data_IF_849495203893
#
_entry.id   IF_849495203893
#
_cell.length_a   1.000
_cell.length_b   1.000
_cell.length_c   1.000
_cell.angle_alpha   90.00
_cell.angle_beta   90.00
_cell.angle_gamma   90.00
#
_symmetry.space_group_name_H-M   'P 1'
#
loop_
_entity.id
_entity.type
_entity.pdbx_description
1 polymer ?
#
# COMPACT_ATOMS: atom_id res chain seq x y z
N UNK A 1 -62.84 -0.17 56.34
CA UNK A 1 -62.42 0.54 55.14
C UNK A 1 -61.07 1.66 55.34
N UNK A 2 -60.09 1.15 53.99
CA UNK A 2 -59.49 2.45 53.76
C UNK A 2 -58.14 2.91 54.48
N UNK A 3 -56.99 2.97 54.09
CA UNK A 3 -55.90 2.87 53.37
C UNK A 3 -54.77 2.74 53.93
N UNK A 4 -53.33 1.94 53.60
CA UNK A 4 -52.55 2.00 54.08
C UNK A 4 -51.99 1.76 52.74
N UNK A 5 -51.02 3.75 52.83
CA UNK A 5 -50.85 3.46 51.26
C UNK A 5 -48.86 3.05 51.60
N UNK A 6 -48.53 2.55 50.97
CA UNK A 6 -46.99 1.74 50.88
C UNK A 6 -46.47 2.60 49.81
N UNK A 7 -45.47 3.00 49.71
CA UNK A 7 -44.52 4.21 49.10
C UNK A 7 -43.55 3.13 48.73
N UNK A 8 -43.44 2.55 47.61
CA UNK A 8 -42.48 1.79 46.93
C UNK A 8 -41.56 2.56 46.12
N UNK A 9 -40.12 3.31 46.77
CA UNK A 9 -39.55 4.02 46.29
C UNK A 9 -38.55 2.66 45.08
N UNK A 10 -39.48 3.06 43.82
CA UNK A 10 -38.29 2.31 42.87
C UNK A 10 -37.05 3.02 42.44
N UNK A 11 -36.44 2.53 43.17
CA UNK A 11 -34.41 3.47 42.54
C UNK A 11 -34.90 2.52 41.36
N UNK A 12 -34.65 3.49 39.93
CA UNK A 12 -33.83 3.54 38.90
C UNK A 12 -32.22 3.51 39.21
N UNK A 13 -32.06 1.86 39.20
CA UNK A 13 -30.38 2.08 38.30
C UNK A 13 -30.64 2.09 37.35
N UNK A 14 -30.05 3.39 37.00
CA UNK A 14 -29.28 4.03 35.87
C UNK A 14 -28.30 3.17 35.63
N UNK A 15 -27.89 1.87 35.58
CA UNK A 15 -26.98 1.40 35.10
C UNK A 15 -26.49 1.96 33.67
N UNK A 16 -25.53 3.32 33.64
CA UNK A 16 -24.76 3.86 32.67
C UNK A 16 -23.85 2.36 32.15
N UNK A 17 -24.39 1.65 31.40
CA UNK A 17 -23.09 1.13 30.42
C UNK A 17 -22.28 1.38 30.20
N UNK A 18 -20.93 1.94 30.88
CA UNK A 18 -19.88 2.37 30.40
C UNK A 18 -19.10 1.27 29.40
N UNK A 19 -18.76 1.77 28.28
CA UNK A 19 -18.57 0.64 27.34
C UNK A 19 -17.18 -0.01 27.69
N UNK A 20 -17.15 -1.25 27.61
CA UNK A 20 -15.85 -1.96 28.01
C UNK A 20 -14.77 -1.07 27.19
N UNK A 21 -13.45 -1.27 27.70
CA UNK A 21 -12.34 -1.23 27.33
C UNK A 21 -11.91 -2.27 26.52
N UNK A 22 -11.67 -1.63 24.80
CA UNK A 22 -11.61 -2.99 23.90
C UNK A 22 -10.55 -2.44 22.53
N UNK A 23 -10.23 -3.96 22.63
CA UNK A 23 -8.72 -3.48 21.79
C UNK A 23 -8.92 -4.33 20.71
N UNK A 24 -8.92 -3.62 19.31
CA UNK A 24 -8.47 -4.35 17.98
C UNK A 24 -7.08 -4.81 17.77
N UNK A 25 -6.31 -5.94 17.03
CA UNK A 25 -5.35 -6.08 16.43
C UNK A 25 -5.35 -6.99 15.75
N UNK A 26 -4.69 -6.23 14.14
CA UNK A 26 -4.29 -6.42 12.80
C UNK A 26 -2.98 -6.91 12.64
N UNK A 27 -2.62 -7.96 12.78
CA UNK A 27 -1.58 -8.06 11.74
C UNK A 27 -1.52 -8.02 10.41
N UNK A 28 -0.80 -7.18 9.57
CA UNK A 28 -0.65 -7.08 8.60
C UNK A 28 0.58 -7.13 7.68
N UNK A 29 0.58 -6.80 6.42
CA UNK A 29 1.56 -6.98 5.71
C UNK A 29 1.04 -5.43 4.65
N UNK A 30 0.29 -4.63 5.09
CA UNK A 30 -0.06 -3.43 4.42
C UNK A 30 1.08 -2.20 4.41
N UNK A 31 1.31 -1.12 3.78
CA UNK A 31 1.90 -0.16 4.07
C UNK A 31 1.79 1.05 5.65
N UNK A 32 3.07 0.84 6.02
CA UNK A 32 3.16 1.40 7.67
C UNK A 32 2.39 2.65 7.96
N UNK A 33 2.23 3.64 6.46
CA UNK A 33 2.05 4.73 6.77
C UNK A 33 0.03 4.88 7.28
N UNK A 34 -0.07 4.10 6.46
CA UNK A 34 -1.26 3.87 6.67
C UNK A 34 -2.70 4.57 5.99
N UNK A 35 -1.81 5.27 4.95
CA UNK A 35 -2.64 6.64 4.63
C UNK A 35 -3.99 6.78 4.57
N UNK A 36 -4.92 5.67 4.55
CA UNK A 36 -6.23 5.13 4.15
C UNK A 36 -7.02 5.71 5.48
N UNK A 37 -6.43 5.36 6.63
CA UNK A 37 -6.75 5.91 8.04
C UNK A 37 -6.36 7.00 8.15
N UNK A 38 -5.77 8.24 7.89
CA UNK A 38 -5.32 9.42 8.35
C UNK A 38 -6.19 10.18 7.47
N UNK A 39 -6.11 9.78 5.90
CA UNK A 39 -6.12 10.80 5.03
C UNK A 39 -7.08 9.95 3.92
N UNK A 40 -8.33 9.50 4.24
CA UNK A 40 -9.21 9.60 3.22
C UNK A 40 -10.89 9.84 4.61
N UNK A 41 -11.49 9.93 4.18
CA UNK A 41 -12.94 10.58 4.66
C UNK A 41 -13.92 9.40 5.18
N UNK A 42 -13.61 8.05 4.39
CA UNK A 42 -14.52 6.93 4.77
C UNK A 42 -13.23 5.64 5.15
N UNK A 43 -13.01 6.00 6.29
CA UNK A 43 -12.17 5.37 7.84
C UNK A 43 -12.86 4.15 7.86
N UNK A 44 -14.08 3.86 7.16
CA UNK A 44 -14.81 2.47 7.47
C UNK A 44 -15.14 1.78 6.45
N UNK A 45 -14.50 1.98 5.11
CA UNK A 45 -15.38 1.71 4.15
C UNK A 45 -13.59 0.95 3.49
N UNK A 46 -12.04 0.98 4.42
CA UNK A 46 -11.57 0.17 3.98
C UNK A 46 -11.11 -0.98 4.80
N UNK A 47 -11.09 -2.34 4.45
CA UNK A 47 -10.75 -3.25 5.12
C UNK A 47 -9.17 -3.84 5.46
N UNK A 48 -8.36 -3.58 6.29
CA UNK A 48 -7.05 -3.67 6.62
C UNK A 48 -6.43 -5.38 6.44
N UNK A 49 -6.02 -6.04 5.49
CA UNK A 49 -5.22 -6.85 5.21
C UNK A 49 -4.90 -8.11 6.52
N UNK A 50 -5.34 -8.70 6.81
CA UNK A 50 -4.85 -9.59 7.61
C UNK A 50 -4.11 -10.85 6.98
N UNK A 51 -2.81 -10.69 7.76
CA UNK A 51 -2.08 -11.71 7.56
C UNK A 51 -1.99 -12.94 8.82
N UNK A 52 -1.67 -13.86 8.46
CA UNK A 52 -1.32 -15.43 9.03
C UNK A 52 -0.34 -15.76 8.81
N UNK A 53 0.47 -15.81 7.81
CA UNK A 53 1.41 -16.92 7.48
C UNK A 53 2.22 -15.88 6.63
N UNK A 54 3.77 -15.97 7.44
CA UNK A 54 4.73 -15.18 6.88
C UNK A 54 6.17 -16.32 6.39
N UNK A 55 6.73 -15.99 5.89
CA UNK A 55 8.21 -16.73 5.97
C UNK A 55 9.38 -15.72 6.32
N UNK A 56 10.58 -16.50 6.62
CA UNK A 56 11.96 -15.91 7.04
C UNK A 56 12.67 -14.78 6.35
N UNK A 57 12.58 -13.65 7.30
CA UNK A 57 12.67 -12.36 6.45
C UNK A 57 11.57 -11.13 6.53
N UNK A 58 10.48 -11.93 6.05
CA UNK A 58 9.66 -10.64 5.45
C UNK A 58 8.17 -10.51 7.18
N UNK A 59 8.70 -8.70 6.60
CA UNK A 59 8.38 -8.30 7.91
C UNK A 59 6.68 -7.51 7.76
N UNK A 60 5.38 -8.30 9.10
CA UNK A 60 4.85 -7.76 8.55
C UNK A 60 4.64 -6.95 10.55
N UNK A 61 3.20 -6.75 10.74
CA UNK A 61 3.12 -5.16 11.49
C UNK A 61 1.90 -5.89 12.12
N UNK A 62 2.01 -4.97 13.32
CA UNK A 62 0.50 -4.72 14.03
C UNK A 62 0.28 -3.81 13.84
N UNK A 63 -1.14 -3.71 13.59
CA UNK A 63 -2.04 -2.58 13.91
C UNK A 63 -2.62 -2.94 14.82
N UNK A 64 -2.94 -1.55 16.09
CA UNK A 64 -3.62 -2.00 16.93
C UNK A 64 -4.41 -0.42 17.05
N UNK A 65 -5.80 -1.35 17.44
CA UNK A 65 -7.26 -0.54 17.70
C UNK A 65 -7.70 0.13 18.88
N UNK A 66 -7.92 1.36 19.51
CA UNK A 66 -8.18 1.21 21.08
C UNK A 66 -9.47 1.71 20.61
N UNK A 67 -10.69 1.28 21.58
CA UNK A 67 -12.02 1.66 21.81
C UNK A 67 -12.33 2.04 23.66
N UNK A 68 -12.83 2.64 23.29
CA UNK A 68 -13.65 3.01 25.01
C UNK A 68 -12.40 3.19 26.28
N UNK A 69 -11.38 3.75 25.61
CA UNK A 69 -10.13 4.06 26.86
C UNK A 69 -10.13 5.78 27.42
N UNK A 70 -10.08 5.57 28.51
CA UNK A 70 -9.92 6.75 29.60
C UNK A 70 -9.36 8.00 29.17
N UNK A 71 -9.94 8.87 29.48
CA UNK A 71 -9.07 10.88 28.88
C UNK A 71 -9.10 11.27 30.13
N UNK A 72 -8.09 11.85 30.59
CA UNK A 72 -8.03 12.72 31.29
C UNK A 72 -7.53 14.49 31.38
N UNK A 73 -7.99 15.39 31.04
CA UNK A 73 -7.30 16.69 30.70
C UNK A 73 -7.47 16.30 28.93
N UNK A 74 -8.16 15.95 28.14
CA UNK A 74 -8.04 15.79 26.47
C UNK A 74 -6.27 14.54 26.20
N UNK A 75 -6.10 14.34 27.02
CA UNK A 75 -4.74 12.95 27.43
C UNK A 75 -5.52 11.90 27.56
N UNK A 76 -5.15 10.65 26.71
CA UNK A 76 -4.74 9.39 27.06
C UNK A 76 -3.76 9.17 27.92
N UNK A 77 -3.60 7.37 28.62
CA UNK A 77 -3.01 7.18 28.38
C UNK A 77 -3.00 5.36 28.60
N UNK A 78 -2.43 4.68 27.50
CA UNK A 78 -2.83 3.43 27.09
C UNK A 78 -1.04 2.98 26.48
N UNK A 79 -1.06 2.20 27.79
CA UNK A 79 0.28 1.38 27.20
C UNK A 79 0.11 -0.42 26.82
N UNK A 80 0.78 -0.77 26.26
CA UNK A 80 1.33 -2.10 25.88
C UNK A 80 2.46 -3.12 25.96
N UNK A 81 2.02 -4.25 25.58
CA UNK A 81 3.30 -5.06 26.08
C UNK A 81 3.13 -6.35 24.83
N UNK A 82 3.89 -6.53 24.18
CA UNK A 82 3.84 -7.96 23.24
C UNK A 82 5.03 -9.08 23.29
N UNK A 83 4.35 -9.99 23.14
CA UNK A 83 5.19 -11.25 23.36
C UNK A 83 5.29 -12.35 23.27
N UNK A 84 5.77 -13.00 22.48
CA UNK A 84 6.22 -14.51 21.45
C UNK A 84 5.88 -15.12 21.84
N UNK A 85 5.62 -16.15 21.48
CA UNK A 85 5.83 -17.86 21.91
C UNK A 85 6.09 -18.49 21.11
N UNK A 86 7.19 -19.30 20.94
CA UNK A 86 7.82 -20.01 19.45
C UNK A 86 6.88 -21.45 19.70
N UNK A 87 6.75 -22.07 19.11
CA UNK A 87 6.14 -23.37 18.22
C UNK A 87 6.37 -24.02 19.52
N UNK A 88 7.51 -24.48 20.01
CA UNK A 88 8.13 -25.59 20.85
C UNK A 88 7.31 -24.83 22.77
N UNK A 89 6.82 -23.86 22.62
CA UNK A 89 6.33 -23.31 23.58
C UNK A 89 7.47 -22.25 24.33
N UNK A 90 8.71 -22.17 24.06
CA UNK A 90 9.84 -21.24 24.48
C UNK A 90 9.19 -19.81 24.28
N UNK A 91 10.16 -18.92 25.12
CA UNK A 91 9.71 -17.76 25.08
C UNK A 91 10.56 -17.57 23.97
N UNK A 92 9.54 -16.73 23.07
CA UNK A 92 10.36 -15.81 21.61
C UNK A 92 10.78 -14.49 22.17
N UNK A 93 10.56 -13.15 21.35
CA UNK A 93 10.94 -11.99 21.68
C UNK A 93 9.94 -11.00 22.61
N UNK A 94 10.00 -10.48 23.29
CA UNK A 94 9.29 -9.44 23.76
C UNK A 94 9.87 -8.09 23.49
N UNK A 95 8.37 -7.19 23.31
CA UNK A 95 8.78 -5.67 23.75
C UNK A 95 7.60 -5.18 24.66
N UNK A 96 8.84 -4.26 25.39
CA UNK A 96 7.84 -4.03 26.85
C UNK A 96 7.29 -2.35 26.68
N UNK A 97 6.18 -2.34 27.38
CA UNK A 97 5.75 -0.99 27.43
C UNK A 97 5.65 -0.20 26.78
N UNK A 98 4.97 -0.02 25.54
CA UNK A 98 5.19 0.28 24.19
C UNK A 98 3.62 1.40 24.82
N UNK A 99 3.99 2.58 23.77
CA UNK A 99 2.88 3.57 24.03
C UNK A 99 2.12 3.03 23.04
N UNK A 100 0.74 3.21 23.58
CA UNK A 100 -0.48 2.91 22.33
C UNK A 100 -1.03 4.20 22.24
N UNK A 101 -1.25 5.15 23.43
CA UNK A 101 -2.11 6.04 22.63
C UNK A 101 -1.72 7.40 23.95
N UNK A 102 -1.58 8.33 23.71
CA UNK A 102 -1.36 9.75 24.95
C UNK A 102 -2.24 10.66 24.73
N UNK A 103 -2.90 11.00 23.42
CA UNK A 103 -3.77 11.95 23.50
C UNK A 103 -5.62 11.45 22.80
N UNK A 104 -6.42 12.01 23.75
CA UNK A 104 -7.44 11.62 23.33
C UNK A 104 -8.03 11.42 21.99
N UNK A 105 -7.64 11.52 21.31
CA UNK A 105 -7.59 11.14 19.40
C UNK A 105 -9.50 12.02 19.25
N UNK A 106 -9.73 11.57 18.26
CA UNK A 106 -10.97 12.45 17.28
C UNK A 106 -11.79 11.02 17.20
N UNK A 107 -12.66 10.49 17.47
CA UNK A 107 -13.39 9.25 17.10
C UNK A 107 -13.45 8.57 18.22
N UNK A 108 -14.43 7.11 17.85
CA UNK A 108 -14.67 5.98 19.00
C UNK A 108 -13.26 4.83 18.89
N UNK A 109 -12.60 4.88 17.71
CA UNK A 109 -11.32 4.17 17.84
C UNK A 109 -10.25 4.88 16.70
N UNK A 110 -9.23 4.56 17.75
CA UNK A 110 -8.11 5.26 17.26
C UNK A 110 -7.21 4.26 17.17
N UNK A 111 -5.97 4.25 16.22
CA UNK A 111 -4.81 3.70 16.01
C UNK A 111 -4.04 3.98 16.85
N UNK A 112 -3.35 2.79 17.40
CA UNK A 112 -1.97 3.17 18.10
C UNK A 112 -1.37 4.09 17.02
N UNK A 113 -0.36 4.61 18.07
CA UNK A 113 0.55 6.08 17.55
C UNK A 113 1.34 5.76 16.86
N UNK A 114 2.14 3.76 17.29
CA UNK A 114 3.47 3.63 16.05
C UNK A 114 2.75 2.13 15.85
N UNK A 115 2.61 1.80 14.84
CA UNK A 115 2.97 0.51 14.31
C UNK A 115 4.27 -0.16 14.61
N UNK A 116 4.02 -1.74 14.82
CA UNK A 116 4.97 -2.63 15.58
C UNK A 116 5.21 -3.13 14.51
N UNK A 117 6.64 -3.71 13.87
CA UNK A 117 7.51 -4.43 13.05
C UNK A 117 7.91 -5.58 13.74
N UNK A 118 7.46 -6.86 13.09
CA UNK A 118 7.63 -7.95 13.43
C UNK A 118 8.45 -8.60 12.17
N UNK A 119 9.59 -9.74 12.79
CA UNK A 119 9.77 -10.24 11.68
C UNK A 119 10.40 -11.51 11.96
N UNK A 120 10.56 -12.59 11.14
CA UNK A 120 11.83 -14.05 11.84
C UNK A 120 12.44 -14.25 11.04
N UNK A 121 13.66 -14.56 11.83
CA UNK A 121 15.03 -14.88 10.83
C UNK A 121 14.67 -16.15 10.19
N UNK A 122 15.97 -16.75 9.36
CA UNK A 122 16.08 -18.03 8.48
C UNK A 122 16.23 -19.03 10.26
N UNK A 123 16.75 -18.76 10.91
CA UNK A 123 17.13 -19.30 12.13
C UNK A 123 16.06 -20.11 13.65
N UNK A 124 14.84 -18.99 13.00
CA UNK A 124 13.79 -19.21 13.75
C UNK A 124 12.89 -20.87 13.25
N UNK A 125 12.78 -21.46 14.68
CA UNK A 125 11.89 -22.78 14.20
C UNK A 125 10.58 -22.32 13.08
N UNK A 126 10.35 -22.93 12.28
CA UNK A 126 9.28 -23.08 11.64
C UNK A 126 8.22 -23.79 11.91
N UNK A 127 6.85 -22.77 12.27
CA UNK A 127 5.48 -23.95 12.79
C UNK A 127 4.94 -22.21 13.21
N UNK A 128 3.69 -22.62 14.26
CA UNK A 128 2.99 -21.32 14.63
C UNK A 128 3.84 -20.42 15.79
N UNK A 129 3.33 -19.52 15.54
CA UNK A 129 3.90 -18.58 16.99
C UNK A 129 2.49 -18.03 17.42
N UNK A 130 2.64 -17.91 18.68
CA UNK A 130 1.45 -17.07 19.26
C UNK A 130 2.09 -15.67 19.69
N UNK A 131 1.27 -14.81 19.35
CA UNK A 131 1.57 -13.21 19.72
C UNK A 131 0.51 -13.21 20.92
N UNK A 132 1.07 -12.50 21.60
CA UNK A 132 0.14 -11.92 23.09
C UNK A 132 0.70 -10.54 23.36
N UNK A 133 -0.73 -9.99 23.13
CA UNK A 133 -0.37 -8.44 23.54
C UNK A 133 -1.23 -8.11 25.00
N UNK A 134 -0.81 -7.35 25.73
CA UNK A 134 -1.45 -6.89 27.01
C UNK A 134 -1.78 -5.44 26.75
N UNK A 135 -2.47 -4.96 26.29
CA UNK A 135 -3.05 -3.67 26.69
C UNK A 135 -3.47 -3.20 27.98
N UNK A 136 -3.36 -1.85 28.76
CA UNK A 136 -3.07 -1.26 29.86
C UNK A 136 -4.25 0.20 29.35
N UNK A 137 -5.45 0.77 30.38
CA UNK A 137 -5.55 1.56 30.03
C UNK A 137 -5.49 2.34 31.47
N UNK A 138 -4.23 3.23 31.91
CA UNK A 138 -4.13 3.96 33.00
C UNK A 138 -5.25 4.58 33.62
N UNK A 139 -5.85 5.28 32.92
CA UNK A 139 -6.72 6.34 33.28
C UNK A 139 -8.16 6.00 33.80
N UNK A 140 -8.50 5.10 33.14
CA UNK A 140 -9.54 3.75 33.71
C UNK A 140 -9.30 3.04 34.78
N UNK A 141 -7.92 2.43 34.78
CA UNK A 141 -7.39 1.36 35.19
C UNK A 141 -7.68 0.07 34.70
N UNK A 142 -8.07 -0.43 33.29
CA UNK A 142 -8.37 -1.73 32.88
C UNK A 142 -7.43 -2.02 31.84
N UNK A 143 -7.45 -3.58 32.59
CA UNK A 143 -6.58 -4.45 31.69
C UNK A 143 -7.10 -5.21 30.57
N UNK A 144 -6.86 -5.12 29.33
CA UNK A 144 -7.19 -6.25 28.01
C UNK A 144 -5.92 -6.88 27.53
N UNK A 145 -5.89 -8.46 27.72
CA UNK A 145 -5.12 -9.14 26.65
C UNK A 145 -5.70 -9.93 25.28
N UNK A 146 -4.85 -9.91 24.77
CA UNK A 146 -5.36 -10.75 23.41
C UNK A 146 -4.10 -11.34 22.71
N UNK A 147 -4.88 -12.41 22.21
CA UNK A 147 -3.65 -13.69 21.75
C UNK A 147 -4.17 -13.85 19.82
N UNK A 148 -2.89 -14.05 19.11
CA UNK A 148 -3.35 -14.60 17.94
C UNK A 148 -2.31 -15.44 17.48
N UNK A 149 -2.13 -16.08 15.90
CA UNK A 149 -1.38 -16.92 15.70
C UNK A 149 -0.71 -16.42 14.46
N UNK A 150 0.43 -16.71 14.46
CA UNK A 150 0.60 -16.62 13.03
C UNK A 150 2.21 -17.97 12.10
N UNK A 151 1.66 -18.26 11.44
CA UNK A 151 2.54 -19.47 10.97
C UNK A 151 3.65 -19.13 10.05
N UNK A 152 4.82 -19.50 11.02
CA UNK A 152 6.20 -19.22 10.18
C UNK A 152 6.71 -20.25 9.39
N UNK A 153 6.65 -20.14 7.77
CA UNK A 153 7.07 -21.37 6.66
C UNK A 153 7.97 -21.02 6.07
N UNK A 154 8.31 -22.15 5.43
CA UNK A 154 9.63 -21.97 4.21
C UNK A 154 8.82 -21.43 2.88
N UNK A 155 9.97 -20.44 2.55
CA UNK A 155 9.38 -19.95 1.29
C UNK A 155 9.44 -20.85 0.22
N UNK A 156 8.52 -21.23 -1.00
CA UNK A 156 8.36 -21.46 -1.96
C UNK A 156 7.82 -20.57 -2.96
N UNK A 157 8.51 -20.73 -4.00
CA UNK A 157 8.30 -19.87 -5.19
C UNK A 157 6.88 -19.98 -5.80
N UNK A 158 6.35 -21.09 -5.40
CA UNK A 158 4.78 -21.00 -5.93
C UNK A 158 4.73 -21.40 -7.81
N UNK A 159 3.38 -21.32 -8.41
CA UNK A 159 2.86 -21.06 -9.49
C UNK A 159 2.07 -20.43 -9.55
N UNK A 160 1.52 -19.42 -8.57
CA UNK A 160 0.58 -18.37 -8.71
C UNK A 160 1.30 -16.92 -8.88
N UNK A 161 0.54 -16.09 -9.87
CA UNK A 161 0.06 -16.09 -10.50
C UNK A 161 0.12 -16.77 -12.06
N UNK A 162 -0.96 -18.06 -12.00
CA UNK A 162 -0.86 -18.75 -13.25
C UNK A 162 -1.26 -18.62 -14.59
N UNK A 163 -1.51 -17.48 -14.96
CA UNK A 163 -2.91 -16.91 -16.07
C UNK A 163 -1.98 -15.26 -16.11
N UNK A 164 -2.51 -14.96 -17.16
CA UNK A 164 -1.94 -13.38 -17.61
C UNK A 164 -3.11 -12.54 -16.77
N UNK A 165 -4.69 -13.04 -16.46
CA UNK A 165 -6.07 -12.31 -16.10
C UNK A 165 -5.59 -12.45 -14.32
N UNK A 166 -4.99 -13.81 -13.81
CA UNK A 166 -5.18 -13.76 -12.46
C UNK A 166 -3.33 -12.58 -12.35
N UNK A 167 -2.49 -12.64 -13.25
CA UNK A 167 -1.49 -11.77 -12.99
C UNK A 167 -1.94 -10.42 -13.09
N UNK A 168 -2.46 -10.14 -13.91
CA UNK A 168 -3.16 -8.75 -14.23
C UNK A 168 -4.56 -8.60 -12.60
N UNK A 169 -4.99 -8.83 -12.03
CA UNK A 169 -5.94 -8.91 -10.80
C UNK A 169 -4.56 -9.07 -9.68
N UNK A 170 -3.90 -10.18 -10.14
CA UNK A 170 -2.99 -9.68 -8.29
C UNK A 170 -2.26 -8.43 -8.58
N UNK A 171 -1.70 -7.56 -9.60
CA UNK A 171 -0.86 -6.70 -9.72
C UNK A 171 -2.04 -5.40 -8.65
N UNK A 172 -3.17 -5.08 -9.48
CA UNK A 172 -4.65 -4.36 -9.76
C UNK A 172 -4.58 -4.18 -7.91
N UNK A 173 -4.70 -5.89 -7.24
CA UNK A 173 -5.17 -5.42 -5.78
C UNK A 173 -4.40 -6.19 -5.15
N UNK A 174 -2.84 -5.66 -5.41
CA UNK A 174 -1.97 -6.14 -4.51
C UNK A 174 -2.30 -4.91 -2.86
N UNK A 175 -2.32 -3.82 -3.37
CA UNK A 175 -2.11 -3.35 -2.06
C UNK A 175 -3.82 -3.40 -0.99
N UNK A 176 -4.99 -4.10 -1.58
CA UNK A 176 -6.09 -4.86 -1.07
C UNK A 176 -5.58 -6.02 -0.20
N UNK A 177 -4.63 -6.91 -0.65
CA UNK A 177 -4.09 -8.10 0.13
C UNK A 177 -2.66 -8.42 -0.41
N UNK A 178 -1.70 -7.49 0.13
CA UNK A 178 -0.58 -7.93 -0.22
C UNK A 178 0.04 -9.45 -0.21
N UNK A 179 0.85 -9.82 -1.12
CA UNK A 179 1.36 -10.82 -1.49
C UNK A 179 2.57 -11.15 -1.94
N UNK A 180 3.88 -10.51 -1.58
CA UNK A 180 4.99 -10.54 -2.03
C UNK A 180 5.41 -12.04 -2.31
N UNK A 181 5.20 -12.80 -1.71
CA UNK A 181 5.87 -14.10 -1.67
C UNK A 181 5.41 -14.93 -3.19
N UNK A 182 4.59 -14.50 -3.70
CA UNK A 182 4.11 -14.53 -5.17
C UNK A 182 4.97 -13.29 -5.91
N UNK A 183 5.78 -12.40 -5.95
CA UNK A 183 6.18 -11.91 -6.76
C UNK A 183 7.68 -12.31 -7.31
N UNK A 184 8.78 -13.08 -7.18
CA UNK A 184 9.34 -13.69 -7.85
C UNK A 184 8.67 -14.64 -8.74
N UNK A 185 7.56 -15.48 -8.35
CA UNK A 185 7.31 -16.36 -9.80
C UNK A 185 6.99 -15.34 -11.13
N UNK A 186 6.16 -14.01 -10.52
CA UNK A 186 5.29 -13.11 -10.70
C UNK A 186 5.61 -12.66 -12.21
N UNK A 187 7.09 -12.07 -11.38
CA UNK A 187 8.61 -11.42 -12.56
C UNK A 187 8.99 -12.53 -13.26
N UNK A 188 9.31 -13.48 -13.21
CA UNK A 188 9.80 -14.27 -13.86
C UNK A 188 9.12 -15.04 -14.96
N UNK A 189 7.50 -15.49 -14.76
CA UNK A 189 6.43 -15.87 -15.97
C UNK A 189 6.00 -14.70 -16.32
N UNK A 190 5.70 -13.30 -16.19
CA UNK A 190 4.47 -12.94 -16.61
C UNK A 190 5.62 -10.99 -17.29
N UNK A 191 6.87 -11.01 -16.10
CA UNK A 191 7.76 -9.66 -16.92
C UNK A 191 8.52 -9.71 -18.45
N UNK A 192 8.08 -9.18 -19.33
CA UNK A 192 8.70 -9.10 -20.71
C UNK A 192 8.69 -7.67 -20.44
N UNK A 193 10.31 -7.24 -20.80
CA UNK A 193 10.89 -5.81 -20.85
C UNK A 193 10.50 -5.60 -22.09
N UNK A 194 10.36 -5.74 -23.16
CA UNK A 194 10.03 -5.24 -23.87
C UNK A 194 8.86 -5.74 -24.83
N UNK A 195 7.97 -5.18 -25.32
CA UNK A 195 6.33 -5.47 -26.08
C UNK A 195 6.40 -4.68 -27.05
N UNK A 196 6.01 -5.17 -28.80
CA UNK A 196 5.61 -4.77 -29.34
C UNK A 196 4.21 -4.26 -29.54
N UNK A 197 3.76 -3.16 -29.41
CA UNK A 197 2.61 -2.17 -29.83
C UNK A 197 2.20 -1.32 -30.89
N UNK A 198 1.46 -1.95 -31.75
CA UNK A 198 1.35 -0.90 -32.98
C UNK A 198 2.55 -1.26 -34.07
N UNK A 199 3.31 -2.38 -33.97
CA UNK A 199 4.82 -2.38 -34.76
C UNK A 199 5.84 -1.75 -34.07
N UNK A 200 5.55 -0.94 -33.08
CA UNK A 200 6.87 -0.38 -32.35
C UNK A 200 7.21 -1.20 -31.29
N UNK A 201 8.45 -1.29 -30.67
CA UNK A 201 9.19 -1.90 -29.39
C UNK A 201 9.23 -1.02 -28.70
N UNK A 202 8.44 -1.43 -26.97
CA UNK A 202 8.20 -0.39 -26.03
C UNK A 202 8.72 -0.96 -24.48
N UNK A 203 9.63 -0.34 -23.91
CA UNK A 203 9.78 -0.84 -23.04
C UNK A 203 9.01 -0.82 -21.78
N UNK A 204 8.91 -2.21 -20.67
CA UNK A 204 7.70 -1.80 -19.88
C UNK A 204 8.20 -1.30 -18.75
N UNK A 205 7.74 0.27 -18.30
CA UNK A 205 8.54 0.71 -17.57
C UNK A 205 7.76 0.80 -16.23
N UNK A 206 6.66 0.71 -16.33
CA UNK A 206 5.54 0.64 -15.40
C UNK A 206 5.38 -1.01 -14.55
N UNK A 207 5.59 -2.05 -15.41
CA UNK A 207 5.44 -3.44 -14.73
C UNK A 207 6.60 -3.56 -14.36
N UNK A 208 8.07 -2.98 -14.97
CA UNK A 208 9.16 -3.14 -14.39
C UNK A 208 9.13 -2.21 -12.60
N UNK A 209 8.03 -1.04 -12.59
CA UNK A 209 8.64 -0.11 -11.61
C UNK A 209 7.44 -0.90 -10.35
N UNK A 210 6.60 -1.38 -10.87
CA UNK A 210 5.51 -2.22 -9.83
C UNK A 210 6.20 -3.21 -9.00
N UNK A 211 7.38 -4.10 -9.84
CA UNK A 211 8.39 -4.81 -8.86
C UNK A 211 9.55 -4.48 -8.28
N UNK A 212 9.99 -3.23 -8.89
CA UNK A 212 11.26 -2.42 -8.03
C UNK A 212 10.19 -2.11 -6.70
N UNK A 213 8.82 -1.69 -6.72
CA UNK A 213 8.62 -0.70 -5.48
C UNK A 213 7.86 -2.14 -4.56
N UNK A 214 7.78 -3.32 -4.98
CA UNK A 214 7.42 -4.58 -4.08
C UNK A 214 8.73 -5.27 -3.71
N UNK A 215 9.74 -5.52 -4.25
CA UNK A 215 10.63 -5.86 -3.92
C UNK A 215 11.86 -5.00 -3.24
N UNK A 216 12.02 -3.75 -3.32
CA UNK A 216 12.25 -2.65 -2.29
C UNK A 216 11.74 -2.96 -0.71
N UNK A 217 9.77 -2.97 -1.06
CA UNK A 217 9.15 -2.66 0.58
C UNK A 217 9.63 -4.63 0.85
N UNK A 218 10.04 -5.41 0.28
CA UNK A 218 10.07 -6.94 0.62
C UNK A 218 11.60 -7.06 0.51
N UNK A 219 12.80 -6.77 1.00
CA UNK A 219 14.14 -7.06 0.61
C UNK A 219 14.71 -8.18 0.92
N UNK A 220 14.25 -9.08 1.51
CA UNK A 220 14.45 -10.62 1.74
C UNK A 220 13.75 -11.22 0.22
N UNK A 221 13.16 -11.18 -0.18
CA UNK A 221 12.51 -11.40 -1.91
C UNK A 221 13.67 -11.35 -2.93
N UNK A 222 14.55 -10.52 -2.40
CA UNK A 222 16.34 -10.48 -3.74
C UNK A 222 16.63 -12.12 -3.03
N UNK A 223 17.20 -12.00 -2.20
CA UNK A 223 18.10 -13.43 -1.63
C UNK A 223 16.78 -15.05 -1.92
N UNK A 224 15.88 -14.74 -1.96
CA UNK A 224 14.90 -15.34 -2.38
C UNK A 224 15.15 -15.65 -4.16
N UNK A 225 14.98 -14.71 -4.70
CA UNK A 225 14.97 -14.67 -6.00
C UNK A 225 16.11 -14.80 -6.74
N UNK A 226 17.17 -14.41 -5.82
CA UNK A 226 18.80 -14.91 -6.59
C UNK A 226 18.96 -16.55 -5.66
N UNK A 227 18.31 -17.18 -5.01
CA UNK A 227 19.16 -18.25 -4.70
C UNK A 227 19.63 -19.72 -5.47
N UNK A 228 18.38 -19.42 -7.00
CA UNK A 228 18.59 -20.52 -8.12
C UNK A 228 19.18 -19.71 -9.43
N UNK A 229 19.93 -18.36 -9.19
CA UNK A 229 20.15 -17.46 -10.17
C UNK A 229 21.34 -18.39 -10.78
N UNK A 230 22.01 -19.22 -10.69
CA UNK A 230 22.65 -20.23 -11.80
C UNK A 230 21.90 -21.53 -12.76
N UNK A 231 20.32 -21.86 -12.11
CA UNK A 231 19.74 -22.43 -13.26
C UNK A 231 18.48 -21.79 -13.46
N UNK A 232 18.86 -20.28 -13.52
CA UNK A 232 17.96 -19.58 -14.69
C UNK A 232 18.49 -19.89 -16.33
N UNK A 233 17.29 -19.68 -17.31
CA UNK A 233 17.37 -19.26 -18.40
C UNK A 233 18.10 -17.99 -18.95
N UNK A 234 18.59 -17.96 -19.68
CA UNK A 234 18.94 -16.64 -20.13
C UNK A 234 17.96 -15.16 -20.42
N UNK A 235 16.78 -15.92 -20.42
CA UNK A 235 15.63 -15.08 -20.57
C UNK A 235 15.74 -14.37 -19.11
N UNK A 236 15.47 -14.98 -18.01
CA UNK A 236 15.19 -15.23 -16.53
C UNK A 236 16.42 -14.39 -15.73
N UNK A 237 17.58 -14.75 -16.14
CA UNK A 237 18.76 -13.62 -15.84
C UNK A 237 18.87 -12.88 -16.71
N UNK A 238 18.36 -12.17 -17.60
CA UNK A 238 18.31 -10.78 -17.92
C UNK A 238 17.25 -10.05 -17.58
N UNK A 239 15.79 -10.73 -16.89
CA UNK A 239 14.51 -10.10 -16.22
C UNK A 239 15.34 -9.84 -14.67
N UNK A 240 16.00 -10.50 -14.03
CA UNK A 240 16.56 -10.78 -12.74
C UNK A 240 17.63 -9.43 -12.82
N UNK A 241 18.84 -9.61 -13.44
CA UNK A 241 19.23 -8.69 -13.93
C UNK A 241 19.03 -7.17 -14.13
N UNK A 242 17.78 -6.68 -14.94
CA UNK A 242 16.92 -5.52 -15.07
C UNK A 242 16.66 -5.25 -14.18
N UNK A 243 15.82 -6.04 -13.15
CA UNK A 243 15.25 -5.62 -11.91
C UNK A 243 16.11 -5.26 -10.64
N UNK A 244 17.28 -5.74 -10.50
CA UNK A 244 18.65 -5.73 -9.90
C UNK A 244 19.09 -3.97 -10.47
N UNK A 245 19.49 -4.18 -11.15
CA UNK A 245 19.83 -2.67 -11.61
C UNK A 245 18.54 -1.49 -11.46
N UNK A 246 17.48 -1.37 -11.83
CA UNK A 246 16.37 -0.78 -11.13
C UNK A 246 16.20 -0.42 -9.61
N UNK A 247 16.46 -1.60 -8.72
CA UNK A 247 16.64 -1.01 -7.42
C UNK A 247 17.92 -1.06 -6.91
N UNK A 248 19.06 -1.20 -7.22
CA UNK A 248 20.62 -0.41 -7.64
C UNK A 248 21.10 -1.82 -6.11
N UNK A 249 20.48 -3.06 -6.85
CA UNK A 249 21.65 -3.94 -6.46
C UNK A 249 21.98 -4.61 -7.74
N UNK A 250 22.95 -4.13 -8.70
CA UNK A 250 23.21 -4.66 -9.43
C UNK A 250 24.90 -5.84 -9.06
N UNK A 251 25.22 -5.19 -7.90
CA UNK A 251 26.50 -6.44 -7.49
C UNK A 251 26.20 -7.54 -7.10
N UNK A 252 24.58 -7.53 -6.95
CA UNK A 252 24.41 -8.88 -6.27
C UNK A 252 24.26 -10.56 -7.40
N UNK A 253 23.69 -9.71 -8.57
CA UNK A 253 24.05 -10.51 -9.69
C UNK A 253 25.28 -10.73 -10.47
N UNK A 254 25.97 -9.50 -10.45
CA UNK A 254 27.40 -9.96 -10.67
C UNK A 254 27.87 -10.48 -9.99
N UNK A 255 28.26 -10.99 -8.46
CA UNK A 255 28.60 -11.74 -7.87
C UNK A 255 28.57 -13.02 -8.10
N UNK A 256 27.45 -13.10 -8.96
CA UNK A 256 26.48 -14.64 -9.01
C UNK A 256 27.14 -15.31 -10.27
N UNK A 257 27.61 -14.28 -11.73
CA UNK A 257 27.61 -14.57 -12.87
C UNK A 257 29.23 -14.57 -13.20
N UNK A 258 29.30 -15.86 -14.68
CA UNK A 258 30.11 -15.50 -15.17
C UNK A 258 30.84 -14.24 -15.73
N UNK A 259 31.81 -14.72 -16.69
CA UNK A 259 32.12 -13.65 -17.34
C UNK A 259 31.49 -13.24 -18.62
N UNK A 260 31.17 -14.66 -19.22
CA UNK A 260 29.98 -14.06 -20.08
C UNK A 260 28.41 -13.69 -19.97
N UNK A 261 28.27 -13.87 -18.98
CA UNK A 261 27.08 -13.25 -18.12
C UNK A 261 27.22 -11.79 -17.69
N UNK A 262 28.36 -11.44 -17.18
CA UNK A 262 28.34 -10.08 -16.91
C UNK A 262 28.26 -9.25 -18.20
N UNK A 263 28.43 -9.76 -19.56
CA UNK A 263 28.50 -9.01 -20.64
C UNK A 263 26.53 -8.41 -20.71
N UNK A 264 26.09 -9.70 -20.52
CA UNK A 264 24.25 -9.61 -20.50
C UNK A 264 23.69 -8.50 -19.65
N UNK A 265 24.42 -8.91 -18.09
CA UNK A 265 23.94 -7.60 -16.75
C UNK A 265 24.64 -6.39 -17.65
N UNK A 266 25.57 -5.97 -18.48
CA UNK A 266 25.84 -4.63 -18.76
C UNK A 266 24.79 -4.05 -19.46
N UNK A 267 24.34 -4.61 -20.34
CA UNK A 267 23.16 -4.79 -21.20
C UNK A 267 22.04 -3.99 -20.78
N UNK A 268 21.41 -4.45 -19.46
CA UNK A 268 20.33 -4.53 -19.11
C UNK A 268 20.50 -3.30 -17.95
N UNK A 269 21.67 -2.17 -18.19
CA UNK A 269 21.59 -0.29 -17.50
C UNK A 269 20.32 -0.12 -18.66
N UNK A 270 20.04 0.35 -17.83
CA UNK A 270 17.81 1.41 -18.18
C UNK A 270 18.13 2.93 -17.30
N UNK A 271 17.61 3.75 -18.09
CA UNK A 271 17.16 4.69 -16.86
C UNK A 271 15.81 5.11 -16.97
N UNK A 272 15.70 4.78 -16.04
CA UNK A 272 14.33 4.30 -15.50
C UNK A 272 13.82 5.89 -15.18
N UNK A 273 12.70 6.49 -15.96
CA UNK A 273 11.81 7.77 -16.10
C UNK A 273 12.01 7.95 -14.15
N UNK A 274 11.87 9.28 -13.68
CA UNK A 274 11.25 9.62 -12.58
C UNK A 274 9.82 9.61 -12.67
N UNK A 275 9.21 8.89 -11.82
CA UNK A 275 7.20 9.08 -12.00
C UNK A 275 7.20 10.36 -11.18
N UNK A 276 7.97 10.96 -10.20
CA UNK A 276 7.65 12.63 -9.14
C UNK A 276 8.36 13.47 -9.89
N UNK A 277 9.47 13.60 -10.96
CA UNK A 277 9.62 14.73 -11.08
C UNK A 277 8.14 15.47 -11.75
N UNK A 278 8.48 16.58 -13.09
CA UNK A 278 7.84 17.09 -13.68
C UNK A 278 6.75 16.12 -14.64
N UNK A 279 5.80 15.85 -14.36
CA UNK A 279 5.30 14.82 -15.39
C UNK A 279 4.58 15.35 -16.76
N UNK A 280 5.91 14.68 -17.74
CA UNK A 280 5.54 15.14 -19.01
C UNK A 280 5.56 14.46 -20.06
N UNK A 281 4.99 13.11 -19.47
CA UNK A 281 5.15 11.86 -20.44
C UNK A 281 3.89 11.20 -19.62
N UNK A 282 3.23 10.16 -20.86
CA UNK A 282 2.18 9.02 -20.27
C UNK A 282 2.87 7.64 -19.61
N UNK A 283 4.18 7.75 -19.95
CA UNK A 283 4.79 6.50 -18.70
C UNK A 283 4.67 6.95 -17.25
N UNK A 284 5.14 7.92 -16.60
CA UNK A 284 5.00 8.48 -15.50
C UNK A 284 3.63 8.64 -14.89
N UNK A 285 2.27 8.67 -15.86
CA UNK A 285 0.94 8.45 -15.11
C UNK A 285 0.67 7.13 -14.97
N UNK A 286 1.35 6.15 -16.10
CA UNK A 286 1.45 4.82 -15.70
C UNK A 286 1.50 4.36 -14.38
N UNK A 287 3.02 4.68 -13.89
CA UNK A 287 4.51 4.19 -12.97
C UNK A 287 3.67 5.02 -11.72
N UNK A 288 2.67 5.59 -11.48
CA UNK A 288 2.30 6.58 -10.01
C UNK A 288 0.78 5.57 -9.91
N UNK A 289 0.35 5.27 -10.81
CA UNK A 289 -0.98 4.19 -10.61
C UNK A 289 -0.30 2.74 -10.23
N UNK A 290 0.47 2.44 -11.28
CA UNK A 290 1.27 1.23 -10.83
C UNK A 290 1.79 1.20 -8.95
N UNK A 291 2.67 1.93 -8.74
CA UNK A 291 3.24 2.38 -7.79
C UNK A 291 1.91 2.69 -6.51
N UNK A 292 0.72 2.88 -6.66
CA UNK A 292 -0.16 3.00 -5.79
C UNK A 292 -0.83 1.62 -5.77
N UNK A 293 -0.90 0.66 -6.56
CA UNK A 293 -1.34 -0.34 -6.60
C UNK A 293 -0.60 -1.49 -5.79
N UNK A 294 0.79 -0.87 -5.86
CA UNK A 294 1.80 -2.12 -5.02
C UNK A 294 2.02 -1.73 -3.99
N UNK A 295 1.22 -0.57 -3.20
CA UNK A 295 1.22 -0.09 -1.92
C UNK A 295 0.07 0.58 -1.02
N UNK A 296 -0.82 1.16 -2.06
CA UNK A 296 -2.11 1.79 -1.42
C UNK A 296 -1.82 3.40 -0.94
N UNK A 297 -0.54 3.77 -1.22
CA UNK A 297 -0.24 5.25 -0.55
C UNK A 297 -1.02 6.47 -1.25
N UNK A 298 -1.16 7.12 -0.64
CA UNK A 298 -1.63 8.45 -1.35
C UNK A 298 -0.62 9.30 -1.82
N UNK A 299 0.53 9.04 -1.49
CA UNK A 299 1.61 10.80 -2.45
C UNK A 299 1.43 10.08 -4.79
N UNK A 300 1.35 8.57 -4.81
CA UNK A 300 1.43 8.44 -6.44
C UNK A 300 -0.01 9.26 -6.89
N UNK A 301 -1.21 9.61 -5.94
CA UNK A 301 -2.12 9.91 -6.17
C UNK A 301 -1.67 11.47 -6.24
N UNK A 302 -1.40 12.16 -5.01
CA UNK A 302 -1.15 13.13 -5.18
C UNK A 302 -0.44 13.81 -6.51
N UNK A 303 0.73 13.56 -7.04
CA UNK A 303 1.38 13.23 -8.35
C UNK A 303 0.42 13.57 -9.46
N UNK A 304 -0.67 12.59 -9.77
CA UNK A 304 -1.61 12.02 -10.57
C UNK A 304 -2.36 13.70 -10.28
N UNK A 305 -2.74 14.03 -9.34
CA UNK A 305 -4.00 15.22 -8.95
C UNK A 305 -3.14 16.42 -9.67
N UNK A 306 -1.68 16.57 -9.23
CA UNK A 306 -1.20 17.72 -9.31
C UNK A 306 -0.64 18.02 -10.95
N UNK A 307 -0.74 16.69 -11.68
CA UNK A 307 -0.92 16.80 -13.53
C UNK A 307 -2.02 17.22 -14.20
N UNK A 308 -3.11 17.34 -13.09
CA UNK A 308 -4.43 18.34 -13.68
C UNK A 308 -4.06 19.80 -13.81
N UNK A 309 -2.57 20.28 -13.46
CA UNK A 309 -2.38 22.04 -13.57
C UNK A 309 -2.07 21.99 -14.97
N UNK A 310 -1.96 20.95 -15.79
CA UNK A 310 -2.30 21.11 -17.11
C UNK A 310 -3.50 21.67 -17.82
N UNK A 311 -4.41 21.91 -17.02
CA UNK A 311 -5.29 22.04 -17.41
C UNK A 311 -5.63 23.66 -18.59
N UNK A 312 -4.56 24.54 -17.92
CA UNK A 312 -4.40 25.62 -18.79
C UNK A 312 -4.00 25.71 -19.97
N UNK A 313 -3.32 24.41 -20.62
CA UNK A 313 -2.89 24.23 -22.10
C UNK A 313 -4.10 23.56 -22.74
N UNK A 314 -5.41 23.25 -22.36
CA UNK A 314 -6.94 22.47 -22.42
C UNK A 314 -7.07 23.00 -23.39
N UNK A 315 -7.33 22.44 -25.22
CA UNK A 315 -7.76 22.85 -26.31
C UNK A 315 -6.11 23.27 -27.31
N UNK A 316 -5.21 23.12 -26.64
CA UNK A 316 -3.89 23.28 -27.26
C UNK A 316 -3.89 22.42 -28.74
N UNK A 317 -4.38 21.15 -28.80
CA UNK A 317 -4.42 20.28 -29.89
C UNK A 317 -5.22 20.88 -30.89
N UNK A 318 -6.55 21.54 -30.75
CA UNK A 318 -7.55 21.66 -31.57
C UNK A 318 -6.66 23.33 -32.12
N UNK A 319 -6.68 24.76 -30.77
CA UNK A 319 -6.33 25.56 -31.43
C UNK A 319 -4.93 25.50 -32.17
N UNK A 320 -3.69 24.76 -31.97
CA UNK A 320 -2.74 24.54 -33.47
C UNK A 320 -2.36 23.29 -34.09
N UNK A 321 -3.61 23.20 -34.66
CA UNK A 321 -3.58 22.16 -35.61
C UNK A 321 -2.36 22.45 -36.51
N UNK A 322 -2.70 23.88 -37.28
CA UNK A 322 -2.32 24.18 -38.23
C UNK A 322 -0.93 24.56 -37.95
N UNK A 323 -0.39 24.90 -36.68
CA UNK A 323 0.74 25.46 -36.61
C UNK A 323 1.19 24.08 -35.19
N UNK A 324 1.27 22.79 -35.14
CA UNK A 324 1.74 22.41 -34.31
C UNK A 324 3.38 21.56 -34.14
N UNK A 325 3.91 22.25 -35.01
CA UNK A 325 5.55 22.30 -35.10
C UNK A 325 6.19 23.44 -33.62
N UNK A 326 5.40 24.19 -34.10
CA UNK A 326 5.99 25.81 -32.99
C UNK A 326 5.30 25.79 -31.76
N UNK A 327 3.84 24.88 -31.03
CA UNK A 327 3.09 24.30 -29.83
C UNK A 327 3.25 23.10 -29.77
N UNK A 328 4.30 22.25 -29.77
CA UNK A 328 4.12 21.01 -29.67
C UNK A 328 4.49 20.81 -28.62
N UNK A 329 4.99 21.45 -26.89
CA UNK A 329 5.03 21.39 -25.79
C UNK A 329 3.74 21.87 -25.47
N UNK A 330 2.59 22.59 -26.02
CA UNK A 330 1.26 23.07 -25.31
C UNK A 330 0.11 22.03 -25.80
N UNK A 331 0.73 21.35 -27.01
CA UNK A 331 -0.16 20.74 -27.34
C UNK A 331 0.22 18.70 -26.31
N UNK A 332 1.49 18.51 -26.25
CA UNK A 332 1.51 17.61 -25.16
C UNK A 332 0.91 17.80 -23.89
N UNK A 333 1.10 18.80 -23.49
CA UNK A 333 0.74 19.21 -21.96
C UNK A 333 -1.01 19.33 -22.58
N UNK A 334 -1.65 19.75 -23.10
CA UNK A 334 -3.37 19.04 -23.37
C UNK A 334 -3.58 17.87 -23.45
N UNK A 335 -2.72 17.27 -24.42
CA UNK A 335 -2.83 16.01 -24.36
C UNK A 335 -2.59 14.86 -23.12
N UNK A 336 -1.79 15.77 -21.92
CA UNK A 336 -1.50 14.75 -21.00
C UNK A 336 -2.86 14.94 -19.67
N UNK A 337 -3.18 16.71 -20.05
CA UNK A 337 -3.87 16.78 -19.50
C UNK A 337 -5.47 15.47 -19.10
N UNK A 338 -5.11 15.53 -20.89
CA UNK A 338 -6.73 15.25 -21.04
C UNK A 338 -6.50 13.50 -20.62
N UNK A 339 -5.56 12.75 -20.92
CA UNK A 339 -4.74 11.56 -20.37
C UNK A 339 -5.25 11.17 -18.94
N UNK A 340 -4.42 12.17 -17.65
CA UNK A 340 -4.81 12.38 -16.75
C UNK A 340 -6.17 11.82 -16.13
N UNK A 341 -6.87 12.95 -16.49
CA UNK A 341 -8.47 12.98 -16.17
C UNK A 341 -8.90 12.22 -17.18
N UNK A 342 -8.65 11.51 -17.94
CA UNK A 342 -9.75 10.00 -18.17
C UNK A 342 -8.81 9.16 -17.45
N UNK A 343 -7.54 9.33 -17.07
CA UNK A 343 -7.14 7.58 -15.80
C UNK A 343 -7.92 7.75 -14.82
N UNK A 344 -7.82 9.31 -14.15
CA UNK A 344 -8.55 9.48 -12.60
C UNK A 344 -9.62 8.75 -12.86
N UNK A 345 -10.63 9.22 -14.00
CA UNK A 345 -12.21 8.60 -14.15
C UNK A 345 -12.02 7.13 -14.49
N UNK A 346 -11.64 6.52 -14.86
CA UNK A 346 -11.25 4.99 -14.89
C UNK A 346 -10.45 4.25 -13.39
N UNK A 347 -9.79 4.58 -13.06
CA UNK A 347 -9.42 3.89 -11.65
C UNK A 347 -10.20 4.83 -10.81
N UNK A 348 -10.93 5.95 -10.45
CA UNK A 348 -11.83 5.89 -9.78
C UNK A 348 -13.07 4.69 -9.38
N UNK A 349 -13.33 4.04 -10.66
CA UNK A 349 -14.34 2.68 -10.95
C UNK A 349 -13.96 1.67 -10.67
N UNK A 350 -12.42 1.66 -10.50
CA UNK A 350 -11.99 0.09 -9.92
C UNK A 350 -11.22 0.38 -8.68
N UNK A 351 -11.07 1.51 -7.85
CA UNK A 351 -10.54 1.51 -6.79
C UNK A 351 -11.21 2.47 -5.75
N UNK A 352 -12.12 2.40 -4.73
CA UNK A 352 -12.74 3.46 -3.78
C UNK A 352 -11.59 3.83 -3.17
N UNK A 353 -10.91 3.20 -2.64
CA UNK A 353 -9.36 3.61 -2.13
C UNK A 353 -8.66 5.36 -2.89
N UNK A 354 -8.89 5.15 -4.42
CA UNK A 354 -8.30 5.88 -5.34
C UNK A 354 -9.18 7.25 -4.93
N UNK A 355 -10.42 6.72 -5.07
CA UNK A 355 -11.14 7.93 -5.23
C UNK A 355 -11.16 8.65 -3.68
N UNK A 356 -11.47 7.91 -2.77
CA UNK A 356 -11.73 8.68 -1.29
C UNK A 356 -10.24 9.40 -1.27
N UNK A 357 -9.29 9.44 -1.75
CA UNK A 357 -7.87 9.80 -1.99
C UNK A 357 -7.96 11.06 -2.54
N UNK A 358 -8.51 10.74 -4.09
CA UNK A 358 -8.61 11.94 -5.01
C UNK A 358 -9.37 12.87 -4.34
N UNK A 359 -10.57 12.54 -3.56
CA UNK A 359 -11.80 13.62 -2.95
C UNK A 359 -10.54 14.42 -1.53
N UNK A 360 -9.99 13.89 -0.74
CA UNK A 360 -9.29 13.83 -0.18
C UNK A 360 -8.35 15.20 -0.42
N UNK A 361 -7.45 15.21 -1.11
CA UNK A 361 -6.34 15.52 -1.63
C UNK A 361 -7.63 17.06 -2.59
N UNK A 362 -8.15 16.46 -3.10
CA UNK A 362 -8.99 17.89 -3.89
C UNK A 362 -9.90 18.89 -2.54
N UNK A 363 -10.08 18.24 -1.38
CA UNK A 363 -10.88 19.14 -0.10
C UNK A 363 -9.89 19.97 0.55
N UNK A 364 -8.39 19.53 0.50
CA UNK A 364 -7.25 20.03 1.79
C UNK A 364 -6.61 21.02 0.80
N UNK A 365 -7.21 21.04 -0.72
CA UNK A 365 -5.96 21.49 -1.42
C UNK A 365 -6.76 23.01 -2.13
N UNK A 366 -6.84 23.45 -1.31
CA UNK A 366 -7.70 25.02 -1.96
C UNK A 366 -7.32 25.19 -3.51
N UNK A 367 -6.25 24.97 -3.93
CA UNK A 367 -6.04 25.82 -4.99
C UNK A 367 -6.02 24.64 -6.24
N UNK A 368 -5.94 23.55 -5.65
CA UNK A 368 -6.10 22.26 -6.67
C UNK A 368 -7.75 22.03 -6.68
N UNK A 369 -8.53 22.48 -5.81
CA UNK A 369 -9.82 22.14 -5.95
C UNK A 369 -10.39 22.91 -6.78
N UNK A 370 -10.39 24.57 -6.91
CA UNK A 370 -10.84 25.12 -8.06
C UNK A 370 -10.30 24.55 -9.81
N UNK A 371 -9.15 24.25 -9.90
CA UNK A 371 -8.68 24.26 -11.38
C UNK A 371 -8.84 22.75 -11.37
N UNK A 372 -8.76 21.45 -10.50
CA UNK A 372 -9.21 20.17 -10.89
C UNK A 372 -10.65 20.03 -10.98
N UNK A 373 -11.80 20.14 -10.49
CA UNK A 373 -12.72 20.61 -10.17
C UNK A 373 -13.41 21.13 -11.72
N UNK A 374 -13.28 21.74 -12.10
CA UNK A 374 -13.17 22.23 -13.51
C UNK A 374 -12.70 21.46 -14.77
N UNK A 375 -11.26 21.08 -14.22
CA UNK A 375 -10.58 20.11 -14.99
C UNK A 375 -11.96 19.10 -15.31
N UNK A 376 -12.15 17.89 -14.08
CA UNK A 376 -12.86 17.23 -14.24
C UNK A 376 -14.27 16.95 -14.70
N UNK A 377 -15.13 18.14 -14.44
CA UNK A 377 -16.33 18.78 -14.98
C UNK A 377 -16.29 18.93 -16.44
N UNK A 378 -15.24 19.51 -16.66
CA UNK A 378 -15.01 19.68 -18.48
C UNK A 378 -14.80 18.43 -19.04
N UNK A 379 -14.15 17.50 -18.60
CA UNK A 379 -13.85 16.19 -19.17
C UNK A 379 -15.15 15.23 -18.87
N UNK A 380 -15.73 15.66 -17.94
CA UNK A 380 -17.20 14.57 -17.77
C UNK A 380 -18.39 14.99 -18.87
N UNK A 381 -18.42 16.33 -19.13
CA UNK A 381 -19.24 17.04 -20.06
C UNK A 381 -18.80 16.79 -20.96
N UNK A 382 -17.47 16.53 -21.53
CA UNK A 382 -17.05 16.62 -22.98
C UNK A 382 -17.33 14.49 -23.60
N UNK A 383 -17.44 13.64 -22.91
CA UNK A 383 -17.62 12.38 -22.87
C UNK A 383 -18.87 12.04 -23.01
N UNK A 384 -19.64 12.64 -22.07
CA UNK A 384 -21.35 12.91 -22.48
C UNK A 384 -21.58 13.48 -24.24
N UNK A 385 -20.86 13.98 -24.60
CA UNK A 385 -21.26 14.77 -25.87
C UNK A 385 -21.14 13.62 -27.00
N UNK A 386 -20.70 12.18 -26.72
CA UNK A 386 -19.38 11.54 -27.87
C UNK A 386 -20.41 10.06 -27.32
N UNK A 387 -21.33 10.26 -26.61
CA UNK A 387 -22.27 9.26 -26.31
C UNK A 387 -23.50 10.06 -27.45
#
# INVERSE_FOLDING_TARGET
MNKLSIFCVLVLINSIFAQQFDVEIIPTLADPSLDYWHKSFDKDAYTIPQVKKVVPGQTFRLCIFFENYGTQNNAANVKFWVKCVKPDGSKGFTKNKLTGLSDSGTGKKQLCEKVIPISFSKNDPIGEYEIQVLCVDYINKKKLKRNFKIELTEWKRGSYPGSLQEYSQWMHNYYKNPSPNYAVHAFLTHFTPIKTVKGKKQFQYDVLHFFRTVFTKNEYLMDLALKDFASYSTSEKVKMATLCNAIGKTDKVLSLCDESERQIVSKTKIQIPDPYSEVDNFVQISMLWIEFYATGNITPIEQIVDALKNVKYFGAQKKYKDSAAQHQQEIVKDLLFQVTAWSLQQHWRISPLATSYTRYILDTNKNSQKMSIRALQQVLQSQQRKK
#
